data_IF_346240106775
#
_entry.id   IF_346240106775
#
_cell.length_a   1.000
_cell.length_b   1.000
_cell.length_c   1.000
_cell.angle_alpha   90.00
_cell.angle_beta   90.00
_cell.angle_gamma   90.00
#
_symmetry.space_group_name_H-M   'P 1'
#
loop_
_entity.id
_entity.type
_entity.pdbx_description
1 polymer ?
#
# COMPACT_ATOMS: atom_id res chain seq x y z
N UNK A 1 5.08 -42.44 -49.39
CA UNK A 1 5.39 -42.03 -49.88
C UNK A 1 6.26 -41.00 -49.40
N UNK A 2 7.41 -40.31 -49.17
CA UNK A 2 8.05 -39.50 -48.59
C UNK A 2 7.27 -38.61 -47.64
N UNK A 3 8.63 -38.81 -46.90
CA UNK A 3 9.91 -38.28 -46.50
C UNK A 3 10.18 -36.96 -46.74
N UNK A 4 10.60 -36.21 -45.85
CA UNK A 4 12.12 -35.35 -45.64
C UNK A 4 11.88 -34.54 -44.72
N UNK A 5 12.76 -35.16 -43.43
CA UNK A 5 13.65 -34.64 -42.21
C UNK A 5 14.52 -32.99 -42.68
N UNK A 6 14.41 -32.75 -41.56
CA UNK A 6 15.57 -31.36 -41.35
C UNK A 6 15.52 -31.19 -40.13
N UNK A 7 16.02 -31.37 -38.90
CA UNK A 7 17.40 -30.97 -38.24
C UNK A 7 18.11 -29.82 -37.82
N UNK A 8 18.11 -29.59 -37.11
CA UNK A 8 18.65 -30.02 -35.69
C UNK A 8 19.51 -28.66 -35.13
N UNK A 9 19.48 -29.17 -33.80
CA UNK A 9 20.77 -28.08 -33.07
C UNK A 9 20.11 -26.42 -32.39
N UNK A 10 19.89 -26.64 -31.06
CA UNK A 10 21.27 -27.23 -29.73
C UNK A 10 22.21 -26.74 -29.28
N UNK A 11 22.24 -26.04 -27.94
CA UNK A 11 23.00 -25.81 -26.82
C UNK A 11 24.18 -24.40 -27.44
N UNK A 12 24.76 -24.05 -26.55
CA UNK A 12 25.28 -23.69 -25.41
C UNK A 12 26.13 -22.27 -25.10
N UNK A 13 25.85 -21.86 -23.42
CA UNK A 13 26.77 -21.32 -22.95
C UNK A 13 27.81 -20.32 -23.29
N UNK A 14 28.17 -19.10 -22.82
CA UNK A 14 29.80 -18.79 -22.27
C UNK A 14 29.34 -17.16 -21.19
N UNK A 15 29.79 -17.64 -20.58
CA UNK A 15 30.07 -16.50 -18.98
C UNK A 15 31.39 -15.46 -19.98
N UNK A 16 31.15 -14.04 -19.15
CA UNK A 16 32.15 -13.23 -20.04
C UNK A 16 32.04 -12.78 -18.19
N UNK A 17 33.14 -13.33 -17.81
CA UNK A 17 34.00 -12.47 -16.21
C UNK A 17 35.16 -12.04 -16.91
N UNK A 18 35.67 -10.92 -16.89
CA UNK A 18 36.69 -10.30 -16.84
C UNK A 18 37.19 -9.59 -15.50
N UNK A 19 38.47 -10.10 -14.85
CA UNK A 19 39.07 -9.36 -13.98
C UNK A 19 40.46 -8.66 -14.23
N UNK A 20 40.97 -7.96 -13.27
CA UNK A 20 41.83 -7.10 -12.84
C UNK A 20 42.12 -6.08 -13.48
N UNK A 21 43.13 -4.79 -13.03
CA UNK A 21 43.89 -5.06 -11.88
C UNK A 21 44.39 -3.65 -11.97
N UNK A 22 44.38 -3.29 -10.38
CA UNK A 22 45.28 -2.18 -9.52
C UNK A 22 45.63 -1.03 -9.90
N UNK A 23 45.68 0.22 -8.53
CA UNK A 23 45.85 1.49 -8.06
C UNK A 23 46.51 2.27 -8.82
N UNK A 24 45.63 3.23 -8.29
CA UNK A 24 46.22 4.31 -7.88
C UNK A 24 45.26 5.37 -6.34
N UNK A 25 46.46 5.93 -5.61
CA UNK A 25 45.95 6.67 -5.01
C UNK A 25 45.42 7.82 -5.23
N UNK A 26 44.13 8.63 -4.65
CA UNK A 26 44.06 10.04 -4.01
C UNK A 26 43.70 10.52 -3.26
N UNK A 27 43.95 10.64 -2.18
CA UNK A 27 43.39 10.79 -0.94
C UNK A 27 42.59 12.89 -1.53
N UNK A 28 41.53 13.41 -0.83
CA UNK A 28 41.25 14.43 -0.73
C UNK A 28 40.43 14.72 0.35
N UNK A 29 40.64 14.60 1.29
CA UNK A 29 40.09 15.22 2.80
C UNK A 29 38.97 16.45 2.37
N UNK A 30 37.86 16.58 2.51
CA UNK A 30 37.46 17.59 2.95
C UNK A 30 36.27 17.36 4.20
N UNK A 31 36.53 18.02 5.33
CA UNK A 31 35.52 17.66 6.54
C UNK A 31 34.06 17.57 6.26
N UNK A 32 33.02 16.72 6.66
CA UNK A 32 31.79 17.12 7.19
C UNK A 32 31.86 16.98 8.49
N UNK A 33 32.04 17.90 9.20
CA UNK A 33 31.85 18.63 10.72
C UNK A 33 30.79 17.90 11.38
N UNK A 34 31.11 16.52 12.01
CA UNK A 34 30.05 15.74 12.54
C UNK A 34 29.76 16.90 14.45
N UNK A 35 28.89 18.03 14.00
CA UNK A 35 28.67 18.80 15.12
C UNK A 35 27.00 18.74 14.62
N UNK A 36 26.55 17.88 15.96
CA UNK A 36 24.77 18.40 16.49
C UNK A 36 23.81 17.83 15.98
N UNK A 37 23.43 15.93 15.43
CA UNK A 37 22.32 15.94 15.44
C UNK A 37 22.08 16.02 16.99
N UNK A 38 21.38 17.33 17.17
CA UNK A 38 20.34 17.23 18.09
C UNK A 38 19.60 16.36 18.69
N UNK A 39 18.98 15.36 19.76
CA UNK A 39 17.67 14.59 18.97
C UNK A 39 16.71 15.50 19.03
N UNK A 40 15.66 14.99 17.43
CA UNK A 40 14.62 15.70 17.37
C UNK A 40 13.57 14.32 17.88
N UNK A 41 13.58 13.80 19.35
CA UNK A 41 12.55 13.70 20.25
C UNK A 41 11.72 14.99 20.68
N UNK A 42 10.53 14.54 20.15
CA UNK A 42 9.47 15.57 20.49
C UNK A 42 8.65 16.36 19.28
N UNK A 43 8.69 16.07 17.97
CA UNK A 43 7.38 16.51 16.87
C UNK A 43 7.08 15.39 16.72
N UNK A 44 7.27 14.16 16.83
CA UNK A 44 6.26 12.85 16.45
C UNK A 44 4.93 13.13 16.83
N UNK A 45 4.90 13.27 18.17
CA UNK A 45 3.81 13.16 18.14
C UNK A 45 2.72 13.92 18.07
N UNK A 46 2.65 15.05 17.65
CA UNK A 46 1.61 16.30 17.05
C UNK A 46 1.17 16.20 15.93
N UNK A 47 1.94 15.52 14.84
CA UNK A 47 1.65 15.45 13.38
C UNK A 47 0.67 14.76 12.91
N UNK A 48 0.79 13.44 14.05
CA UNK A 48 0.22 12.49 13.13
C UNK A 48 -1.96 12.02 13.15
N UNK A 49 -2.12 13.21 14.27
CA UNK A 49 -3.85 13.46 14.51
C UNK A 49 -4.79 12.82 13.37
N UNK A 50 -4.31 12.72 12.04
CA UNK A 50 -4.98 12.88 10.85
C UNK A 50 -5.03 11.43 10.21
N UNK A 51 -3.88 10.69 10.87
CA UNK A 51 -4.10 9.25 10.57
C UNK A 51 -5.29 8.62 11.12
N UNK A 52 -6.16 7.97 10.24
CA UNK A 52 -7.08 7.23 11.05
C UNK A 52 -6.36 5.97 11.74
N UNK A 53 -7.24 5.68 13.14
CA UNK A 53 -6.75 4.26 13.50
C UNK A 53 -5.32 4.17 13.93
N UNK A 54 -4.46 5.20 14.00
CA UNK A 54 -2.93 5.52 13.66
C UNK A 54 -2.81 4.66 15.35
N UNK A 55 -3.36 4.44 16.57
CA UNK A 55 -3.30 3.91 17.86
C UNK A 55 -3.99 2.85 18.11
N UNK A 56 -4.29 1.95 17.11
CA UNK A 56 -4.56 0.64 17.30
C UNK A 56 -3.37 0.10 16.57
N UNK A 57 -3.40 -1.14 17.20
CA UNK A 57 -2.43 -2.48 16.15
C UNK A 57 -3.61 -2.72 15.09
N UNK A 58 -2.32 -3.04 14.44
CA UNK A 58 -3.03 -3.54 12.83
C UNK A 58 -4.05 -4.25 12.61
N UNK A 59 -3.90 -5.23 12.90
CA UNK A 59 -5.02 -6.33 13.10
C UNK A 59 -6.45 -5.71 13.90
N UNK A 60 -6.37 -5.03 15.16
CA UNK A 60 -7.36 -3.99 15.34
C UNK A 60 -8.09 -3.14 14.37
N UNK A 61 -7.25 -2.42 13.24
CA UNK A 61 -7.49 -1.56 12.29
C UNK A 61 -8.68 -2.16 11.61
N UNK A 62 -8.00 -3.10 11.01
CA UNK A 62 -8.84 -4.85 10.14
C UNK A 62 -9.50 -4.71 10.57
N UNK A 63 -9.75 -4.94 11.97
CA UNK A 63 -11.30 -5.30 12.32
C UNK A 63 -12.15 -4.20 11.86
N UNK A 64 -11.87 -3.07 12.84
CA UNK A 64 -12.74 -2.00 12.39
C UNK A 64 -13.07 -1.39 11.22
N UNK A 65 -12.47 -1.86 10.06
CA UNK A 65 -12.06 -1.02 8.76
C UNK A 65 -13.59 -2.47 8.37
N UNK A 66 -13.82 -3.72 9.00
CA UNK A 66 -15.05 -4.74 8.50
C UNK A 66 -15.82 -4.24 9.22
N UNK A 67 -15.91 -4.04 10.51
CA UNK A 67 -16.99 -3.50 11.38
C UNK A 67 -17.79 -2.32 10.91
N UNK A 68 -17.27 -1.25 9.95
CA UNK A 68 -17.49 -0.52 9.27
C UNK A 68 -18.21 0.03 8.21
N UNK A 69 -17.52 -1.43 7.48
CA UNK A 69 -18.54 -1.64 5.94
C UNK A 69 -19.77 -2.58 6.49
N UNK A 70 -19.74 -3.46 7.05
CA UNK A 70 -20.81 -4.36 7.54
C UNK A 70 -21.94 -3.31 8.25
N UNK A 71 -21.49 -2.27 9.08
CA UNK A 71 -22.53 -1.03 9.67
C UNK A 71 -23.20 -0.26 8.53
N UNK A 72 -22.43 -0.46 7.47
CA UNK A 72 -22.56 0.54 6.48
C UNK A 72 -23.88 -0.27 5.86
N UNK A 73 -23.29 -1.32 5.39
CA UNK A 73 -24.69 -2.74 4.75
C UNK A 73 -25.84 -2.94 6.11
N UNK A 74 -25.81 -2.70 7.51
CA UNK A 74 -27.33 -3.04 8.03
C UNK A 74 -27.83 -1.87 8.15
N UNK A 75 -27.31 -0.60 7.57
CA UNK A 75 -27.78 0.46 7.40
C UNK A 75 -28.82 0.50 6.17
N UNK A 76 -27.86 0.23 5.39
CA UNK A 76 -28.47 0.25 3.70
C UNK A 76 -29.60 -1.09 3.82
N UNK A 77 -29.36 -2.09 4.45
CA UNK A 77 -30.58 -3.47 4.48
C UNK A 77 -31.91 -2.88 5.19
N UNK A 78 -31.39 -1.85 6.38
CA UNK A 78 -32.62 -1.50 7.21
C UNK A 78 -33.26 0.03 6.80
N UNK A 79 -32.68 0.74 5.83
CA UNK A 79 -33.07 1.82 4.94
C UNK A 79 -34.15 1.96 3.90
N UNK A 80 -33.15 0.89 2.84
CA UNK A 80 -33.25 0.82 1.49
C UNK A 80 -34.77 0.13 1.12
N UNK A 81 -35.54 -1.23 2.28
CA UNK A 81 -36.99 -1.41 1.70
C UNK A 81 -38.31 -0.44 2.70
N UNK A 82 -37.45 0.80 3.04
CA UNK A 82 -38.08 1.68 3.97
C UNK A 82 -38.24 3.08 2.91
N UNK A 83 -37.44 3.13 2.05
CA UNK A 83 -37.05 4.40 0.84
C UNK A 83 -38.05 3.95 -0.24
N UNK A 84 -37.52 2.80 -0.86
CA UNK A 84 -37.92 1.98 -1.84
C UNK A 84 -39.05 0.33 -1.77
N UNK A 85 -40.16 0.78 -1.22
CA UNK A 85 -41.26 -0.48 -1.45
C UNK A 85 -41.37 -1.10 -2.10
N UNK A 86 -41.81 -0.28 -3.29
CA UNK A 86 -41.78 -0.95 -4.55
C UNK A 86 -40.82 -2.31 -4.79
N UNK A 87 -39.75 -1.87 -4.35
CA UNK A 87 -37.93 -3.06 -4.64
C UNK A 87 -38.10 -3.72 -3.70
N UNK A 88 -38.97 -3.73 -2.35
CA UNK A 88 -39.01 -4.83 -1.47
C UNK A 88 -38.55 -6.53 -1.91
N UNK A 89 -39.66 -6.47 -2.77
CA UNK A 89 -39.12 -8.42 -3.41
C UNK A 89 -38.45 -8.34 -3.82
N UNK A 90 -37.80 -7.65 -4.79
CA UNK A 90 -36.73 -8.13 -5.43
C UNK A 90 -35.49 -7.86 -4.79
N UNK A 91 -35.37 -6.67 -3.60
CA UNK A 91 -34.47 -6.57 -2.72
C UNK A 91 -34.23 -7.72 -1.95
N UNK A 92 -35.31 -8.49 -1.22
CA UNK A 92 -34.94 -9.82 -0.50
C UNK A 92 -34.70 -10.99 -1.40
N UNK A 93 -34.94 -10.92 -2.78
CA UNK A 93 -34.64 -12.36 -3.72
C UNK A 93 -33.20 -11.89 -4.84
N UNK A 94 -32.74 -10.97 -4.76
CA UNK A 94 -31.69 -10.34 -5.17
C UNK A 94 -30.37 -10.57 -4.02
N UNK A 95 -30.98 -9.28 -3.33
CA UNK A 95 -29.35 -8.57 -2.49
C UNK A 95 -28.80 -9.57 -1.56
N UNK A 96 -29.97 -9.95 -0.60
CA UNK A 96 -30.00 -11.11 0.56
C UNK A 96 -28.68 -12.16 -0.05
N UNK A 97 -28.93 -12.43 -1.10
CA UNK A 97 -28.81 -14.10 -1.91
C UNK A 97 -27.18 -13.91 -2.41
N UNK A 98 -27.22 -12.91 -3.31
CA UNK A 98 -25.93 -12.38 -4.31
C UNK A 98 -24.92 -11.34 -3.47
N UNK A 99 -25.35 -10.94 -2.78
CA UNK A 99 -24.17 -9.81 -1.81
C UNK A 99 -23.53 -10.37 -0.63
N UNK A 100 -22.08 -10.64 -0.89
CA UNK A 100 -20.92 -10.78 0.41
C UNK A 100 -19.90 -10.17 0.67
N UNK A 101 -19.61 -9.62 1.85
CA UNK A 101 -18.54 -9.14 1.87
C UNK A 101 -17.35 -9.43 1.80
N UNK A 102 -16.34 -9.75 1.50
CA UNK A 102 -15.16 -10.20 0.95
C UNK A 102 -14.36 -10.73 2.07
N UNK A 103 -13.49 -11.21 2.54
CA UNK A 103 -12.54 -11.11 3.67
C UNK A 103 -11.08 -9.83 3.27
N UNK A 104 -11.23 -8.92 4.30
CA UNK A 104 -10.21 -7.87 4.49
C UNK A 104 -8.83 -8.49 3.74
N UNK A 105 -8.21 -7.85 2.22
CA UNK A 105 -7.10 -8.10 2.12
C UNK A 105 -6.10 -7.23 2.63
N UNK A 106 -5.02 -7.64 3.63
CA UNK A 106 -4.04 -6.77 4.61
C UNK A 106 -3.06 -6.70 3.30
N UNK A 107 -2.39 -5.25 3.66
CA UNK A 107 -1.41 -4.29 3.11
C UNK A 107 -0.14 -5.42 3.39
N UNK A 108 0.83 -5.49 2.44
CA UNK A 108 1.68 -6.46 2.54
C UNK A 108 3.00 -5.67 2.99
N UNK A 109 2.60 -4.29 3.18
CA UNK A 109 3.33 -2.37 4.03
C UNK A 109 2.58 -2.12 4.80
N UNK A 110 2.67 -1.95 6.38
CA UNK A 110 2.49 -1.16 7.26
C UNK A 110 2.56 0.49 7.25
N UNK A 111 4.28 0.76 7.00
CA UNK A 111 4.92 1.89 6.91
C UNK A 111 5.43 2.11 5.59
N UNK A 112 5.28 3.78 5.03
CA UNK A 112 6.30 4.21 3.69
C UNK A 112 5.36 3.27 2.74
N UNK A 113 3.99 3.31 2.79
CA UNK A 113 3.44 2.58 1.76
C UNK A 113 2.80 3.60 0.59
N UNK A 114 3.23 4.78 0.85
CA UNK A 114 2.56 5.80 0.27
C UNK A 114 3.73 6.06 -0.84
N UNK A 115 3.59 5.85 -1.87
CA UNK A 115 4.89 6.65 -3.32
C UNK A 115 4.51 7.82 -3.92
N UNK A 116 3.55 8.55 -3.17
CA UNK A 116 2.98 10.09 -3.69
C UNK A 116 2.74 10.93 -2.21
N UNK A 117 2.86 11.89 -2.71
CA UNK A 117 2.20 12.93 -1.04
C UNK A 117 1.83 14.26 -2.31
N UNK A 118 0.65 14.72 -1.57
CA UNK A 118 0.02 16.16 -2.03
C UNK A 118 0.09 17.14 -0.79
N UNK A 119 0.59 18.32 -1.08
CA UNK A 119 1.20 18.91 0.05
C UNK A 119 0.64 20.23 0.02
N UNK A 120 -0.83 20.69 0.75
CA UNK A 120 -1.27 22.18 0.48
C UNK A 120 -0.13 23.43 1.01
N UNK A 121 0.21 24.22 0.20
CA UNK A 121 1.27 25.15 0.53
C UNK A 121 0.32 26.86 1.07
N UNK A 122 -0.03 27.07 2.04
CA UNK A 122 -0.54 27.97 2.48
C UNK A 122 0.91 29.15 3.18
N UNK A 123 0.17 30.54 3.63
CA UNK A 123 0.70 31.59 4.16
C UNK A 123 0.26 31.48 5.28
N UNK A 124 1.17 31.14 6.64
CA UNK A 124 0.61 31.38 8.06
C UNK A 124 0.83 32.83 8.43
N UNK A 125 -0.44 33.51 8.41
CA UNK A 125 -0.34 35.18 8.65
C UNK A 125 -0.45 34.82 10.05
N UNK A 126 0.88 35.17 10.79
CA UNK A 126 0.61 35.22 12.33
C UNK A 126 0.16 36.56 12.43
N UNK A 127 -0.62 36.52 13.51
CA UNK A 127 -1.07 38.01 14.24
C UNK A 127 -0.43 39.26 14.89
#
# INVERSE_FOLDING_TARGET
>A
MADTDMSNGGATDSSLKRKNSNADEMEVEDGVDLKKVKQEEGVESKTLKFLAYKDLPYEEQLKKKVDEVEQCFKTFHGSFPKQYPELGDWYRNQLLKWFRIEEIRPSPKQEGYRNKCELTIGVFQVP
#
